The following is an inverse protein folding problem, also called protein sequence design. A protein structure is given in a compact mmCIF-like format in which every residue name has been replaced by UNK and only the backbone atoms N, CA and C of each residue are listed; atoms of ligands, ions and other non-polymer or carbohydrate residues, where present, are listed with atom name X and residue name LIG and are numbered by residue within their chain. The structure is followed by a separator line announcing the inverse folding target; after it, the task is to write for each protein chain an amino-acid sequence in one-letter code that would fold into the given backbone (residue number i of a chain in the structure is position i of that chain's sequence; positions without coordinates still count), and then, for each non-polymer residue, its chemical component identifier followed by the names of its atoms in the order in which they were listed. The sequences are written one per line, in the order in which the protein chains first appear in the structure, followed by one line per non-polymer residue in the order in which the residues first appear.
data_IF_305760167748
#
_entry.id   IF_305760167748
#
_cell.length_a   1.000
_cell.length_b   1.000
_cell.length_c   1.000
_cell.angle_alpha   90.00
_cell.angle_beta   90.00
_cell.angle_gamma   90.00
#
_symmetry.space_group_name_H-M   'P 1'
#
loop_
_entity.id
_entity.type
_entity.pdbx_description
1 polymer ?
#
# COMPACT_ATOMS: atom_id res chain seq x y z
N UNK A 1 -8.90 13.40 8.04
CA UNK A 1 -8.79 11.96 7.72
C UNK A 1 -7.56 11.67 6.85
N UNK A 2 -6.89 12.35 5.87
CA UNK A 2 -5.47 12.00 5.69
C UNK A 2 -4.50 11.36 6.60
N UNK A 3 -4.40 12.29 7.67
CA UNK A 3 -3.66 11.49 9.02
C UNK A 3 -3.62 10.41 9.49
N UNK A 4 -5.58 10.18 9.89
CA UNK A 4 -6.08 8.66 10.06
C UNK A 4 -5.40 7.72 9.04
N UNK A 5 -5.54 7.94 8.13
CA UNK A 5 -5.54 6.90 7.20
C UNK A 5 -3.38 6.37 6.84
N UNK A 6 -2.78 7.65 7.12
CA UNK A 6 -1.39 7.05 7.03
C UNK A 6 -1.11 6.87 8.26
N UNK A 7 -1.40 6.95 9.64
CA UNK A 7 -1.65 5.95 11.19
C UNK A 7 -2.02 4.56 10.55
N UNK A 8 -2.75 4.55 9.95
CA UNK A 8 -3.74 3.27 9.42
C UNK A 8 -3.03 1.90 8.76
N UNK A 9 -2.33 2.97 7.68
CA UNK A 9 -1.33 1.81 6.64
C UNK A 9 -0.28 2.17 7.16
N UNK A 10 0.63 3.27 7.76
CA UNK A 10 2.23 3.07 8.61
C UNK A 10 1.62 2.18 9.63
N UNK A 11 0.67 1.64 10.36
CA UNK A 11 0.24 0.93 11.54
C UNK A 11 0.48 -0.30 10.90
N UNK A 12 0.02 -0.57 9.55
CA UNK A 12 -0.56 -1.64 8.88
C UNK A 12 1.53 -2.78 9.10
N UNK A 13 2.42 -1.61 8.51
CA UNK A 13 4.02 -2.56 8.79
C UNK A 13 4.40 -2.69 10.68
N UNK A 14 3.91 -2.24 11.48
CA UNK A 14 3.82 -1.80 12.86
C UNK A 14 3.16 -3.24 13.38
N UNK A 15 2.32 -3.87 12.51
CA UNK A 15 1.02 -4.97 13.06
C UNK A 15 1.79 -6.23 12.34
N UNK A 16 2.20 -5.60 11.53
CA UNK A 16 2.89 -6.83 10.91
C UNK A 16 3.78 -7.52 11.34
N UNK A 17 4.70 -6.43 11.93
CA UNK A 17 6.44 -6.83 12.94
C UNK A 17 5.93 -8.17 14.31
N UNK A 18 4.89 -7.43 14.76
CA UNK A 18 4.24 -8.41 15.80
C UNK A 18 3.52 -9.48 15.85
N UNK A 19 2.98 -9.51 14.46
CA UNK A 19 2.17 -10.45 13.94
C UNK A 19 3.17 -11.67 13.77
N UNK A 20 4.10 -11.44 13.16
CA UNK A 20 5.29 -12.29 12.38
C UNK A 20 6.11 -13.53 13.50
N UNK A 21 5.67 -12.92 14.71
CA UNK A 21 6.57 -13.31 15.81
C UNK A 21 6.43 -14.95 16.37
N UNK A 22 4.85 -15.04 15.66
CA UNK A 22 3.62 -16.09 15.86
C UNK A 22 3.67 -17.03 14.69
N UNK A 23 3.34 -16.30 13.70
CA UNK A 23 2.29 -16.53 12.47
C UNK A 23 3.72 -16.31 11.51
N UNK A 24 3.52 -17.83 10.43
CA UNK A 24 4.66 -17.56 8.85
C UNK A 24 3.75 -16.45 7.84
N UNK A 25 4.49 -16.41 6.64
CA UNK A 25 4.06 -14.70 6.41
C UNK A 25 2.46 -15.10 5.46
N UNK A 26 2.43 -16.48 4.79
CA UNK A 26 0.79 -16.39 4.25
C UNK A 26 -0.06 -16.75 4.92
N UNK A 27 0.17 -17.33 6.30
CA UNK A 27 -0.63 -17.65 7.32
C UNK A 27 -1.22 -16.70 7.33
N UNK A 28 -0.24 -15.40 7.86
CA UNK A 28 -0.91 -13.79 8.47
C UNK A 28 -1.53 -13.18 7.29
N UNK A 29 -1.51 -13.01 5.86
CA UNK A 29 -1.92 -12.40 5.06
C UNK A 29 -3.32 -12.76 4.94
N UNK A 30 -3.23 -14.23 5.16
CA UNK A 30 -4.57 -14.99 4.76
C UNK A 30 -5.61 -14.59 6.38
N UNK A 31 -5.11 -14.62 6.81
CA UNK A 31 -6.06 -14.30 8.30
C UNK A 31 -6.81 -12.57 8.11
N UNK A 32 -5.03 -11.96 7.67
CA UNK A 32 -5.71 -10.25 7.22
C UNK A 32 -6.66 -10.27 6.16
N UNK A 33 -6.60 -10.66 4.86
CA UNK A 33 -7.59 -10.55 3.72
C UNK A 33 -8.87 -11.26 4.60
N UNK A 34 -8.62 -12.10 4.76
CA UNK A 34 -10.55 -13.50 5.34
C UNK A 34 -11.33 -12.65 6.11
N UNK A 35 -10.56 -11.74 6.99
CA UNK A 35 -11.28 -10.98 8.30
C UNK A 35 -11.86 -9.76 7.78
N UNK A 36 -10.77 -8.60 6.95
CA UNK A 36 -11.03 -7.83 6.15
C UNK A 36 -12.31 -8.25 5.19
N UNK A 37 -12.59 -9.11 4.84
CA UNK A 37 -13.33 -9.87 3.53
C UNK A 37 -14.71 -9.43 4.39
N UNK A 38 -14.49 -10.67 6.07
CA UNK A 38 -15.97 -10.57 6.33
C UNK A 38 -16.79 -8.92 6.79
N UNK A 39 -15.47 -8.08 7.01
CA UNK A 39 -16.11 -7.03 7.59
C UNK A 39 -16.40 -5.93 6.15
N UNK A 40 -16.09 -6.20 5.63
CA UNK A 40 -16.28 -5.22 4.26
C UNK A 40 -17.55 -6.04 3.44
N UNK A 41 -18.28 -7.34 3.38
CA UNK A 41 -19.13 -7.56 3.07
C UNK A 41 -20.13 -7.32 4.14
N UNK A 42 -19.57 -7.50 5.11
CA UNK A 42 -21.09 -6.93 6.56
C UNK A 42 -21.18 -5.66 5.76
N UNK A 43 -20.73 -4.49 5.77
CA UNK A 43 -20.89 -3.21 5.17
C UNK A 43 -21.23 -2.85 3.76
N UNK A 44 -20.94 -4.15 3.24
CA UNK A 44 -21.59 -4.37 1.75
C UNK A 44 -23.01 -4.25 1.88
N UNK A 45 -23.30 -5.17 2.78
CA UNK A 45 -24.61 -5.66 3.06
C UNK A 45 -25.64 -4.79 3.61
N UNK A 46 -25.22 -3.84 4.46
CA UNK A 46 -25.86 -3.25 5.59
C UNK A 46 -26.63 -1.88 4.96
N UNK A 47 -25.57 -1.46 3.42
CA UNK A 47 -25.80 -0.48 2.58
C UNK A 47 -26.67 -1.24 1.96
N UNK A 48 -26.87 -2.09 1.22
CA UNK A 48 -27.61 -2.39 0.40
C UNK A 48 -27.30 -2.27 -1.04
N UNK A 49 -26.16 -2.55 -0.92
CA UNK A 49 -25.36 -2.45 -2.50
C UNK A 49 -25.09 -3.67 -3.40
N UNK A 50 -25.89 -3.37 -4.55
CA UNK A 50 -25.85 -4.58 -5.74
C UNK A 50 -25.25 -4.97 -5.90
N UNK A 51 -25.04 -6.35 -5.88
CA UNK A 51 -23.98 -7.14 -6.45
C UNK A 51 -24.04 -7.81 -7.95
N UNK A 52 -23.03 -7.26 -8.58
CA UNK A 52 -23.27 -7.96 -9.99
C UNK A 52 -22.90 -9.01 -10.56
N UNK A 53 -23.86 -9.78 -11.17
CA UNK A 53 -23.93 -11.00 -11.78
C UNK A 53 -22.72 -11.64 -12.73
N UNK A 54 -22.01 -10.57 -13.28
CA UNK A 54 -21.27 -10.32 -14.38
C UNK A 54 -19.97 -11.63 -14.38
N UNK A 55 -19.93 -12.53 -15.37
CA UNK A 55 -18.54 -13.12 -14.45
C UNK A 55 -17.26 -12.30 -14.96
N UNK A 56 -17.19 -11.52 -15.85
CA UNK A 56 -16.16 -10.57 -16.38
C UNK A 56 -15.90 -9.39 -14.99
N UNK A 57 -16.95 -8.90 -14.34
CA UNK A 57 -16.91 -8.27 -12.99
C UNK A 57 -15.84 -9.01 -12.36
N UNK A 58 -16.37 -10.28 -11.74
CA UNK A 58 -15.18 -10.93 -10.72
C UNK A 58 -14.27 -11.68 -11.24
N UNK A 59 -14.17 -11.74 -12.88
CA UNK A 59 -12.34 -12.02 -13.32
C UNK A 59 -11.69 -10.89 -13.24
N UNK A 60 -11.95 -9.44 -13.46
CA UNK A 60 -11.32 -8.36 -13.11
C UNK A 60 -11.38 -8.47 -11.50
N UNK A 61 -12.14 -8.53 -10.52
CA UNK A 61 -12.09 -8.49 -9.44
C UNK A 61 -10.58 -9.26 -8.46
N UNK A 62 -10.73 -10.67 -9.38
CA UNK A 62 -9.43 -11.69 -8.99
C UNK A 62 -8.31 -11.01 -9.41
N UNK A 63 -8.16 -10.72 -10.63
CA UNK A 63 -6.72 -10.02 -10.83
C UNK A 63 -6.50 -8.77 -9.96
N UNK A 64 -7.55 -7.78 -9.72
CA UNK A 64 -7.43 -7.09 -8.55
C UNK A 64 -7.21 -7.39 -7.15
N UNK A 65 -7.84 -8.66 -6.66
CA UNK A 65 -6.89 -8.90 -5.75
C UNK A 65 -5.75 -10.00 -5.87
N UNK A 66 -5.05 -10.39 -6.98
CA UNK A 66 -3.76 -10.95 -7.18
C UNK A 66 -2.85 -9.63 -6.96
N UNK A 67 -3.23 -8.55 -7.75
CA UNK A 67 -2.56 -7.49 -7.81
C UNK A 67 -2.63 -6.39 -6.70
N UNK A 68 -3.52 -6.01 -6.13
CA UNK A 68 -3.31 -5.12 -5.05
C UNK A 68 -3.41 -5.87 -3.45
N UNK A 69 -3.63 -7.20 -3.21
CA UNK A 69 -3.61 -7.74 -2.44
C UNK A 69 -2.84 -8.59 -2.22
N UNK A 70 -2.88 -10.38 -3.30
CA UNK A 70 -2.01 -11.32 -2.99
C UNK A 70 -0.34 -10.68 -3.16
N UNK A 71 -0.37 -10.51 -3.91
CA UNK A 71 1.47 -10.31 -4.34
C UNK A 71 1.95 -9.16 -3.57
N UNK A 72 1.38 -8.07 -3.51
CA UNK A 72 2.38 -7.27 -2.49
C UNK A 72 2.12 -7.12 -0.88
N UNK A 73 0.87 -7.90 -0.55
CA UNK A 73 0.98 -8.36 0.85
C UNK A 73 1.61 -9.52 1.06
N UNK A 74 2.12 -10.47 0.67
CA UNK A 74 2.74 -11.32 0.49
C UNK A 74 4.27 -11.07 0.67
N UNK A 75 4.74 -10.04 -0.58
CA UNK A 75 6.38 -9.75 -0.65
C UNK A 75 6.70 -8.96 0.27
N UNK A 76 5.59 -7.73 1.11
CA UNK A 76 6.32 -6.94 2.11
C UNK A 76 6.33 -7.77 3.44
N UNK A 77 5.19 -8.73 3.99
CA UNK A 77 5.09 -9.37 4.85
C UNK A 77 6.25 -10.67 5.24
N UNK A 78 6.94 -10.90 4.09
CA UNK A 78 8.06 -12.18 3.96
C UNK A 78 9.05 -10.77 3.79
N UNK A 79 9.23 -10.14 3.66
CA UNK A 79 10.11 -8.90 3.08
C UNK A 79 10.39 -8.85 4.81
N UNK A 80 9.71 -8.16 5.81
CA UNK A 80 9.41 -7.66 7.00
C UNK A 80 10.34 -8.72 8.08
N UNK A 81 10.20 -10.28 7.65
CA UNK A 81 11.11 -11.29 7.96
C UNK A 81 12.60 -11.24 8.50
N UNK A 82 13.14 -9.99 7.33
CA UNK A 82 14.36 -9.55 7.02
C UNK A 82 14.71 -8.63 7.59
N UNK A 83 13.81 -7.13 6.95
CA UNK A 83 13.73 -6.04 7.33
C UNK A 83 13.23 -5.54 8.02
N UNK A 84 13.51 -4.20 8.63
CA UNK A 84 12.48 -3.52 9.93
C UNK A 84 11.28 -2.82 9.20
N UNK A 85 10.10 -2.62 9.73
CA UNK A 85 8.62 -2.06 9.21
C UNK A 85 9.14 -0.66 8.80
N UNK A 86 9.94 0.30 9.48
CA UNK A 86 10.46 0.88 9.34
C UNK A 86 11.16 1.50 7.47
N UNK A 87 11.91 0.97 6.98
CA UNK A 87 12.69 0.49 5.76
C UNK A 87 11.38 -0.24 5.24
N UNK A 88 10.65 -1.42 4.98
CA UNK A 88 9.59 -1.46 4.13
C UNK A 88 8.44 -0.43 3.99
N UNK A 89 8.39 0.21 4.71
CA UNK A 89 7.19 1.33 4.77
C UNK A 89 8.17 2.72 4.12
N UNK A 90 9.33 2.87 3.74
CA UNK A 90 9.82 4.00 2.99
C UNK A 90 9.95 3.33 1.66
N UNK A 91 10.40 2.20 1.46
CA UNK A 91 10.51 1.52 0.09
C UNK A 91 8.99 1.39 -0.69
N UNK A 92 8.00 0.64 0.37
CA UNK A 92 6.98 0.75 -0.60
C UNK A 92 6.58 2.33 -0.74
N UNK A 93 6.94 3.87 -0.32
CA UNK A 93 6.25 4.76 -0.67
C UNK A 93 6.77 4.97 -1.96
N UNK A 94 7.46 4.02 -2.51
CA UNK A 94 7.95 3.90 -4.08
C UNK A 94 6.37 4.11 -5.32
N UNK A 95 5.86 3.30 -4.71
CA UNK A 95 4.74 2.80 -5.65
C UNK A 95 4.28 4.05 -6.54
N UNK A 96 3.56 5.12 -6.06
CA UNK A 96 3.56 6.12 -7.06
C UNK A 96 4.63 6.26 -8.46
N UNK A 97 5.73 6.05 -7.84
CA UNK A 97 6.78 6.43 -9.12
C UNK A 97 6.20 5.10 -9.78
N UNK A 98 6.45 4.10 -9.81
CA UNK A 98 5.56 2.74 -10.61
C UNK A 98 4.51 2.73 -11.34
N UNK A 99 3.70 3.49 -10.58
CA UNK A 99 2.60 3.97 -11.18
C UNK A 99 2.26 4.65 -12.30
N UNK A 100 3.23 5.86 -11.90
CA UNK A 100 3.53 7.07 -13.20
C UNK A 100 3.80 6.41 -14.68
N UNK A 101 5.54 5.27 -14.59
CA UNK A 101 5.99 4.41 -15.01
C UNK A 101 4.93 3.38 -16.34
N UNK A 102 4.17 2.95 -15.19
CA UNK A 102 2.86 1.79 -15.77
C UNK A 102 1.54 2.79 -16.89
N UNK A 103 1.26 3.50 -15.97
CA UNK A 103 0.37 4.48 -16.47
C UNK A 103 1.26 5.20 -17.87
N UNK A 104 2.06 5.42 -18.16
CA UNK A 104 2.94 6.39 -19.33
C UNK A 104 3.33 5.09 -20.37
N UNK A 105 2.97 3.78 -20.32
CA UNK A 105 3.07 3.37 -20.83
C UNK A 105 1.86 2.14 -21.37
N UNK A 106 0.65 1.92 -20.35
CA UNK A 106 -0.20 1.17 -20.48
C UNK A 106 -1.57 2.23 -21.08
N UNK A 107 -1.29 3.30 -20.76
CA UNK A 107 -2.70 4.88 -20.97
C UNK A 107 -1.83 5.73 -22.08
N UNK A 108 -2.61 6.10 -22.78
CA UNK A 108 -2.71 7.25 -24.16
C UNK A 108 -2.81 9.07 -22.71
N UNK A 109 -3.65 8.76 -21.93
CA UNK A 109 -3.89 9.98 -21.11
C UNK A 109 -3.37 10.40 -20.23
N UNK A 110 -1.90 9.63 -19.27
CA UNK A 110 -1.31 10.10 -18.82
C UNK A 110 0.06 9.65 -18.91
N UNK A 111 0.84 10.15 -20.05
CA UNK A 111 2.05 10.39 -20.31
C UNK A 111 2.98 11.47 -19.63
N UNK A 112 4.12 11.08 -19.55
CA UNK A 112 5.46 11.12 -18.76
C UNK A 112 5.65 13.25 -19.09
N UNK A 113 5.29 13.62 -18.39
CA UNK A 113 6.11 14.76 -19.02
C UNK A 113 7.68 15.06 -18.33
N UNK A 114 8.59 16.23 -18.69
CA UNK A 114 9.72 16.43 -18.28
C UNK A 114 9.97 16.48 -16.50
N UNK A 115 8.88 17.32 -16.22
CA UNK A 115 8.75 17.60 -14.84
C UNK A 115 8.34 16.05 -13.99
N UNK A 116 7.92 15.13 -14.70
CA UNK A 116 7.18 13.64 -14.24
C UNK A 116 8.71 12.78 -14.19
N UNK A 117 9.45 13.01 -15.20
CA UNK A 117 10.23 12.34 -15.33
C UNK A 117 11.70 12.70 -14.48
N UNK A 118 12.01 13.92 -14.14
CA UNK A 118 12.91 14.50 -13.28
C UNK A 118 12.86 13.65 -12.14
N UNK A 119 11.75 13.72 -11.74
CA UNK A 119 10.90 13.68 -10.26
C UNK A 119 11.22 11.97 -10.17
N UNK A 120 11.04 11.26 -10.92
CA UNK A 120 10.65 9.80 -11.18
C UNK A 120 12.09 9.22 -11.04
N UNK A 121 13.27 9.53 -11.46
CA UNK A 121 14.61 10.06 -11.80
C UNK A 121 15.20 10.26 -10.05
N UNK A 122 14.67 11.54 -9.44
CA UNK A 122 14.71 11.85 -8.28
C UNK A 122 14.58 10.51 -7.09
N UNK A 123 13.80 10.19 -7.56
CA UNK A 123 12.67 9.10 -6.46
C UNK A 123 13.17 7.56 -6.62
N UNK A 124 13.85 7.14 -7.65
CA UNK A 124 14.77 5.83 -7.97
C UNK A 124 15.93 6.76 -7.00
N UNK A 125 16.86 7.48 -7.45
CA UNK A 125 17.60 7.86 -6.86
C UNK A 125 18.15 7.54 -5.10
N UNK A 126 16.58 8.02 -4.58
CA UNK A 126 16.35 8.00 -3.01
C UNK A 126 16.40 6.26 -2.78
N UNK A 127 16.37 5.63 -3.84
CA UNK A 127 16.19 4.07 -3.68
C UNK A 127 17.76 3.87 -3.22
N UNK A 128 18.23 4.15 -4.44
CA UNK A 128 19.55 3.55 -4.59
C UNK A 128 20.52 4.14 -3.37
N UNK A 129 20.25 5.22 -2.76
CA UNK A 129 20.89 5.53 -1.47
C UNK A 129 21.08 4.90 0.01
N UNK A 130 19.13 4.10 -0.26
CA UNK A 130 18.76 3.22 0.30
C UNK A 130 19.54 2.19 0.48
N UNK A 131 19.90 1.45 -0.79
CA UNK A 131 20.94 0.51 -0.67
C UNK A 131 21.82 0.98 0.13
N UNK A 132 22.39 1.86 -0.40
CA UNK A 132 23.82 2.25 -0.19
C UNK A 132 25.05 1.88 -1.23
N UNK A 133 26.59 1.98 -0.94
CA UNK A 133 27.38 1.43 -1.17
C UNK A 133 27.81 0.40 -0.34
N UNK A 134 28.16 -0.91 -0.80
CA UNK A 134 28.11 -2.34 0.25
C UNK A 134 29.01 -1.76 0.85
N UNK A 135 29.49 -1.29 2.20
CA UNK A 135 30.54 -1.57 3.34
C UNK A 135 30.67 -3.00 3.44
N UNK A 136 31.55 -3.27 3.86
CA UNK A 136 31.88 -4.81 3.85
C UNK A 136 31.61 -4.83 5.30
N UNK A 137 30.73 -5.92 5.47
CA UNK A 137 30.62 -6.56 6.81
C UNK A 137 29.25 -6.39 7.13
N UNK A 138 28.03 -6.19 6.03
CA UNK A 138 26.77 -6.59 6.25
C UNK A 138 26.26 -6.69 4.97
N UNK A 139 25.98 -7.82 4.36
CA UNK A 139 25.23 -8.53 3.40
C UNK A 139 24.06 -8.56 4.12
N UNK A 140 22.98 -6.98 4.29
CA UNK A 140 21.69 -7.18 4.19
C UNK A 140 21.37 -7.30 2.35
N UNK A 141 20.72 -8.89 2.64
CA UNK A 141 20.15 -9.70 1.24
C UNK A 141 19.24 -8.34 0.57
N UNK A 142 19.83 -8.49 -0.27
CA UNK A 142 19.01 -7.52 -1.23
C UNK A 142 17.71 -8.02 -1.98
N UNK A 143 17.62 -9.48 -1.49
CA UNK A 143 16.10 -10.01 -2.06
C UNK A 143 14.89 -9.37 -1.29
N UNK A 144 15.43 -8.98 -0.32
CA UNK A 144 13.61 -8.82 1.03
C UNK A 144 13.71 -6.72 0.37
N UNK A 145 14.78 -6.25 0.26
CA UNK A 145 14.56 -5.26 0.20
C UNK A 145 13.57 -4.86 -1.43
N UNK A 146 14.30 -5.56 -2.79
CA UNK A 146 13.85 -5.91 -3.95
C UNK A 146 12.37 -6.48 -3.95
N UNK A 147 11.74 -7.20 -2.91
CA UNK A 147 10.68 -7.96 -2.80
C UNK A 147 9.26 -6.78 -2.51
N UNK A 148 9.78 -5.28 -1.32
CA UNK A 148 9.13 -4.52 -1.25
C UNK A 148 8.85 -3.51 -2.67
N UNK A 149 10.05 -3.44 -3.53
CA UNK A 149 10.16 -2.48 -4.31
C UNK A 149 9.24 -3.45 -5.61
N UNK A 150 9.45 -5.16 -5.79
CA UNK A 150 8.05 -5.98 -6.14
C UNK A 150 6.71 -5.25 -6.25
N UNK A 151 6.57 -5.57 -5.03
CA UNK A 151 4.86 -5.19 -4.22
C UNK A 151 4.86 -3.81 -4.64
N UNK A 152 5.34 -2.74 -4.47
CA UNK A 152 5.22 -1.13 -4.79
C UNK A 152 4.84 -1.60 -6.67
N UNK A 153 6.07 -1.97 -7.46
CA UNK A 153 5.54 -2.37 -8.77
C UNK A 153 3.91 -3.11 -8.74
N UNK A 154 3.66 -3.91 -8.28
CA UNK A 154 2.83 -4.42 -7.98
C UNK A 154 1.09 -3.45 -7.81
N UNK A 155 1.90 -2.63 -7.17
CA UNK A 155 0.50 -1.98 -7.02
C UNK A 155 0.39 -0.86 -7.58
N UNK A 156 0.95 0.04 -8.67
CA UNK A 156 1.45 0.51 -9.50
C UNK A 156 0.50 0.10 -10.61
N UNK A 157 0.73 -1.76 -11.11
CA UNK A 157 -0.14 -1.86 -12.01
C UNK A 157 -1.66 -1.95 -11.32
N UNK A 158 -1.57 -2.54 -9.97
CA UNK A 158 -2.95 -2.49 -9.68
C UNK A 158 -3.73 -0.75 -9.57
N UNK A 159 -2.94 -0.24 -9.27
CA UNK A 159 -3.34 1.37 -9.79
C UNK A 159 -4.19 1.47 -11.14
N UNK A 160 -3.44 0.91 -12.22
CA UNK A 160 -3.92 1.13 -13.38
C UNK A 160 -4.90 0.42 -14.17
N UNK A 161 -4.80 -0.94 -13.75
CA UNK A 161 -5.88 -2.01 -13.64
C UNK A 161 -6.98 -1.52 -12.99
N UNK A 162 -6.63 -0.66 -11.94
CA UNK A 162 -8.26 -0.55 -10.98
C UNK A 162 -9.13 0.72 -11.85
N UNK A 163 -8.66 1.47 -12.77
CA UNK A 163 -9.58 2.51 -12.97
C UNK A 163 -10.92 2.18 -14.23
N UNK A 164 -10.69 0.72 -14.68
CA UNK A 164 -11.97 -0.23 -15.24
C UNK A 164 -12.92 -0.58 -14.02
N UNK A 165 -12.82 -0.31 -12.72
CA UNK A 165 -14.01 0.21 -11.51
C UNK A 165 -14.54 1.24 -11.14
N UNK A 166 -14.20 1.98 -11.78
CA UNK A 166 -14.42 3.75 -11.64
C UNK A 166 -16.02 4.39 -11.26
N UNK A 167 -16.72 3.29 -12.00
CA UNK A 167 -18.03 3.31 -11.91
C UNK A 167 -18.79 2.06 -10.90
N UNK A 168 -17.83 1.00 -10.24
CA UNK A 168 -18.09 0.29 -9.18
C UNK A 168 -18.14 0.95 -7.55
N UNK A 169 -19.33 0.89 -7.07
CA UNK A 169 -19.34 0.87 -5.37
C UNK A 169 -17.71 0.56 -5.13
N UNK A 170 -16.66 1.27 -4.71
CA UNK A 170 -15.27 1.15 -4.34
C UNK A 170 -15.23 0.39 -2.98
N UNK A 171 -16.47 0.29 -2.40
CA UNK A 171 -16.13 -0.95 -0.39
C UNK A 171 -16.67 -2.22 -1.37
N UNK A 172 -17.47 -2.33 -2.71
CA UNK A 172 -17.54 -3.66 -3.61
C UNK A 172 -16.44 -4.44 -3.71
N UNK A 173 -16.08 -2.96 -4.54
CA UNK A 173 -14.71 -3.95 -4.92
C UNK A 173 -13.05 -4.30 -4.23
N UNK A 174 -13.90 -3.56 -3.00
CA UNK A 174 -12.47 -4.23 -2.14
C UNK A 174 -13.24 -5.43 -1.43
N UNK A 175 -14.08 -5.47 -1.22
CA UNK A 175 -14.97 -6.92 -0.61
C UNK A 175 -14.30 -8.34 -1.96
N UNK A 176 -14.42 -7.91 -2.65
CA UNK A 176 -14.80 -8.43 -3.82
C UNK A 176 -12.97 -8.89 -4.11
N UNK A 177 -12.26 -7.94 -4.23
CA UNK A 177 -10.66 -8.46 -4.34
C UNK A 177 -10.02 -9.17 -3.12
N UNK A 178 -10.29 -8.51 -1.88
CA UNK A 178 -9.92 -9.46 -0.75
C UNK A 178 -10.37 -10.71 -0.67
N UNK A 179 -11.90 -11.37 -1.51
CA UNK A 179 -12.32 -12.44 -1.28
C UNK A 179 -11.57 -13.03 -2.34
N UNK A 180 -11.05 -12.41 -3.57
CA UNK A 180 -10.69 -12.99 -4.01
C UNK A 180 -8.94 -13.39 -3.83
N UNK A 181 -8.30 -12.65 -3.02
CA UNK A 181 -6.88 -12.79 -2.13
C UNK A 181 -7.04 -14.01 -1.54
N UNK A 182 -8.35 -13.55 -0.48
CA UNK A 182 -7.96 -14.93 0.80
C UNK A 182 -8.95 -16.43 -0.44
N UNK A 183 -9.57 -16.57 -0.93
CA UNK A 183 -9.18 -17.93 -1.81
C UNK A 183 -8.13 -18.20 -2.29
N UNK A 184 -7.44 -17.18 -3.23
CA UNK A 184 -6.41 -17.89 -3.76
C UNK A 184 -4.92 -18.07 -2.57
N UNK A 185 -4.99 -17.18 -1.74
CA UNK A 185 -3.84 -17.49 -0.12
C UNK A 185 -4.35 -18.76 0.85
N UNK A 186 -5.63 -19.12 0.41
CA UNK A 186 -6.19 -20.70 1.05
C UNK A 186 -5.10 -21.55 0.98
N UNK A 187 -5.39 -22.02 -0.05
CA UNK A 187 -4.13 -22.96 -1.19
C UNK A 187 -2.84 -23.21 -0.52
N UNK A 188 -2.72 -21.83 -1.14
CA UNK A 188 -1.04 -21.36 -0.77
C UNK A 188 -0.47 -21.64 1.03
N UNK A 189 -1.31 -20.88 1.76
CA UNK A 189 -1.20 -21.25 3.04
C UNK A 189 -1.08 -22.76 3.81
N UNK A 190 -2.47 -23.19 3.03
CA UNK A 190 -2.61 -24.63 3.40
C UNK A 190 -1.12 -25.67 3.41
N UNK A 191 -1.03 -25.53 2.27
CA UNK A 191 0.48 -26.24 1.45
C UNK A 191 1.79 -26.01 2.34
N UNK A 192 1.81 -24.75 1.99
CA UNK A 192 3.17 -23.87 2.76
C UNK A 192 3.44 -24.05 3.68
N UNK A 193 3.06 -22.76 4.98
CA UNK A 193 2.72 -22.52 6.09
C UNK A 193 1.96 -23.83 7.41
N UNK A 194 0.88 -24.55 6.36
CA UNK A 194 0.34 -25.41 7.29
C UNK A 194 -0.15 -25.21 8.92
N UNK A 195 -0.79 -23.88 8.55
CA UNK A 195 -1.00 -23.61 9.66
C UNK A 195 -2.17 -24.18 10.88
N UNK A 196 -2.14 -25.85 10.82
CA UNK A 196 -2.67 -26.57 11.80
C UNK A 196 -1.36 -26.85 12.61
N UNK A 197 -0.22 -27.21 12.33
CA UNK A 197 0.77 -27.35 13.00
C UNK A 197 1.39 -26.21 13.70
N UNK A 198 0.87 -24.82 13.71
CA UNK A 198 1.55 -23.79 14.47
C UNK A 198 0.91 -23.96 15.96
N UNK A 199 1.85 -23.59 16.66
CA UNK A 199 1.07 -23.45 18.16
C UNK A 199 0.24 -22.27 18.09
N UNK A 200 -0.46 -22.07 18.87
CA UNK A 200 -1.55 -21.06 19.33
C UNK A 200 -1.03 -19.86 19.50
N UNK A 201 -1.05 -19.13 18.48
CA UNK A 201 -0.59 -17.95 18.77
C UNK A 201 -0.78 -16.65 20.47
N UNK A 202 0.09 -15.70 20.45
CA UNK A 202 -0.43 -15.30 21.71
C UNK A 202 -0.97 -13.83 21.68
N UNK A 203 -2.24 -13.53 22.70
CA UNK A 203 -2.84 -12.69 22.65
C UNK A 203 -2.34 -10.96 21.72
N UNK A 204 -1.09 -11.09 22.09
CA UNK A 204 -0.25 -9.45 21.10
C UNK A 204 -0.24 -9.75 19.57
N UNK A 205 -0.24 -11.19 19.15
CA UNK A 205 -0.64 -11.63 17.72
C UNK A 205 -2.32 -11.75 17.55
N UNK A 206 -2.79 -11.97 18.53
CA UNK A 206 -3.86 -11.79 17.59
C UNK A 206 -4.73 -10.37 18.14
N UNK A 207 -4.45 -9.19 18.46
CA UNK A 207 -5.13 -8.38 18.45
C UNK A 207 -4.17 -7.47 17.34
N UNK A 208 -2.89 -8.23 16.93
CA UNK A 208 -1.90 -7.16 15.88
C UNK A 208 -2.43 -8.03 14.66
N UNK A 209 -3.03 -9.02 14.90
CA UNK A 209 -3.85 -9.68 13.43
C UNK A 209 -5.58 -8.77 13.37
N UNK A 210 -5.91 -8.51 14.54
CA UNK A 210 -7.28 -7.93 14.20
C UNK A 210 -6.86 -6.43 13.97
N UNK A 211 -6.00 -5.77 14.39
CA UNK A 211 -5.69 -4.55 14.12
C UNK A 211 -5.41 -4.23 12.49
N UNK A 212 -4.49 -5.26 12.32
CA UNK A 212 -4.14 -4.99 11.29
C UNK A 212 -5.27 -5.51 9.31
N UNK A 213 -5.89 -6.70 10.30
CA UNK A 213 -7.63 -6.48 9.34
C UNK A 213 -8.31 -5.58 9.46
N UNK A 214 -8.99 -4.78 10.85
CA UNK A 214 -9.92 -4.23 11.04
C UNK A 214 -9.42 -2.66 10.70
N UNK A 215 -8.17 -2.37 11.09
CA UNK A 215 -7.90 -0.99 10.68
C UNK A 215 -7.37 -0.81 9.62
N UNK A 216 -6.09 -1.31 9.59
CA UNK A 216 -5.00 -1.23 8.26
C UNK A 216 -6.10 -1.61 7.07
N UNK A 217 -6.75 -2.27 7.37
CA UNK A 217 -7.49 -3.08 5.63
C UNK A 217 -8.77 -2.66 5.65
N UNK A 218 -9.97 -3.27 6.38
CA UNK A 218 -11.23 -2.53 6.12
C UNK A 218 -11.45 -1.68 6.27
N UNK A 219 -11.17 -0.31 7.56
CA UNK A 219 -11.54 0.61 7.83
C UNK A 219 -10.86 1.20 7.21
N UNK A 220 -9.31 1.56 6.78
CA UNK A 220 -8.46 2.23 5.77
C UNK A 220 -9.43 2.08 4.29
N UNK A 221 -9.54 1.16 3.98
CA UNK A 221 -10.41 1.48 2.33
C UNK A 221 -11.59 2.04 2.65
N UNK A 222 -12.37 2.30 3.92
CA UNK A 222 -13.64 3.30 3.79
C UNK A 222 -13.10 4.44 4.34
N UNK A 223 -11.97 4.57 4.69
CA UNK A 223 -11.68 5.98 4.88
C UNK A 223 -10.66 6.45 3.65
N UNK A 224 -10.25 5.41 2.80
CA UNK A 224 -9.47 6.22 1.68
C UNK A 224 -10.86 6.28 0.43
N UNK A 225 -11.83 5.31 0.36
CA UNK A 225 -12.66 6.05 -0.94
C UNK A 225 -13.56 6.92 0.11
N UNK A 226 -14.08 7.34 1.55
CA UNK A 226 -14.45 8.51 1.70
C UNK A 226 -13.70 10.06 1.24
N UNK A 227 -11.91 9.64 1.24
CA UNK A 227 -11.24 11.17 0.90
C UNK A 227 -11.17 11.50 -0.36
N UNK A 228 -11.20 10.00 -1.18
CA UNK A 228 -11.20 9.78 -2.52
C UNK A 228 -12.36 10.89 -3.14
N UNK A 229 -13.90 10.54 -2.76
CA UNK A 229 -14.87 11.27 -2.86
C UNK A 229 -14.48 12.79 -2.65
N UNK A 230 -14.55 12.88 -1.70
CA UNK A 230 -14.51 14.36 -1.19
C UNK A 230 -13.43 15.21 -1.32
N UNK A 231 -12.01 14.29 -1.52
CA UNK A 231 -10.84 15.30 -1.83
C UNK A 231 -10.25 15.37 -2.95
N UNK A 232 -10.92 14.08 -3.54
CA UNK A 232 -10.14 13.33 -4.87
C UNK A 232 -8.96 12.90 -4.95
N UNK A 233 -8.46 12.12 -6.29
CA UNK A 233 -7.29 11.04 -6.09
C UNK A 233 -6.04 12.57 -5.38
N UNK A 234 -5.66 13.16 -6.14
CA UNK A 234 -4.70 14.08 -6.13
C UNK A 234 -4.55 14.37 -4.82
N UNK A 235 -5.16 14.63 -3.78
CA UNK A 235 -5.21 15.12 -2.34
C UNK A 235 -5.26 13.98 -1.36
N UNK A 236 -5.52 12.79 -2.04
CA UNK A 236 -5.67 11.21 -1.63
C UNK A 236 -3.94 10.94 -1.87
N UNK A 237 -3.50 11.21 -3.09
CA UNK A 237 -1.76 11.00 -2.98
C UNK A 237 -0.86 11.23 -2.28
N UNK A 238 -1.09 12.26 -1.47
CA UNK A 238 -0.34 12.69 -0.24
C UNK A 238 -0.91 11.97 0.86
N UNK A 239 -1.18 11.26 1.04
CA UNK A 239 -1.22 9.86 2.02
C UNK A 239 0.36 8.96 1.92
N UNK A 240 0.79 8.92 0.83
CA UNK A 240 1.99 7.82 0.60
C UNK A 240 3.06 8.73 1.31
N UNK A 241 3.79 10.18 1.31
CA UNK A 241 4.02 10.89 2.15
C UNK A 241 4.33 10.53 3.55
N UNK A 242 2.69 10.65 3.92
CA UNK A 242 2.56 10.57 5.80
C UNK A 242 3.25 8.77 6.02
N UNK A 243 2.71 7.92 5.31
CA UNK A 243 2.93 6.36 5.52
C UNK A 243 4.32 6.04 5.86
N UNK A 244 5.07 6.25 5.14
CA UNK A 244 6.54 6.21 6.00
C UNK A 244 6.77 7.21 7.29
N UNK A 245 6.50 8.65 7.31
CA UNK A 245 6.07 8.56 8.91
C UNK A 245 5.73 8.27 10.03
N UNK A 246 4.60 7.93 9.61
CA UNK A 246 3.56 7.14 10.50
C UNK A 246 4.24 5.77 10.58
N UNK A 247 4.94 5.06 10.40
CA UNK A 247 5.85 3.48 10.02
C UNK A 247 6.87 4.06 10.97
N UNK A 248 7.64 4.72 10.42
CA UNK A 248 8.99 4.90 11.70
C UNK A 248 8.67 5.59 12.84
N UNK A 249 7.49 6.25 13.50
CA UNK A 249 6.81 6.61 14.58
C UNK A 249 6.54 5.22 15.47
N UNK A 250 5.95 4.58 14.72
CA UNK A 250 5.66 3.00 15.45
C UNK A 250 6.88 2.25 15.44
N UNK A 251 7.31 2.18 14.61
CA UNK A 251 8.76 0.72 14.30
C UNK A 251 9.73 1.72 15.43
N UNK A 252 10.05 3.08 15.78
CA UNK A 252 11.37 3.24 16.70
C UNK A 252 10.38 3.70 18.20
N UNK A 253 9.30 4.37 18.01
CA UNK A 253 8.56 4.11 19.15
C UNK A 253 8.32 3.03 20.51
N UNK A 254 7.86 1.86 19.19
CA UNK A 254 6.94 0.85 20.09
C UNK A 254 7.46 -0.60 19.87
N UNK A 255 8.38 -0.66 18.67
CA UNK A 255 9.47 -1.88 18.27
C UNK A 255 11.08 -1.52 18.64
N UNK A 256 11.23 -0.29 19.04
CA UNK A 256 12.93 0.11 19.18
C UNK A 256 13.73 -0.06 17.75
N UNK A 257 12.95 0.36 17.05
CA UNK A 257 13.51 0.15 15.73
C UNK A 257 14.48 1.22 15.73
N UNK A 258 16.02 0.81 14.97
CA UNK A 258 17.08 2.32 14.30
C UNK A 258 16.78 2.68 13.39
N UNK A 259 16.71 3.34 12.27
CA UNK A 259 17.23 4.00 11.16
C UNK A 259 18.48 4.33 10.95
N UNK A 260 19.15 3.64 9.72
CA UNK A 260 20.27 4.48 9.70
C UNK A 260 19.93 5.51 8.83
N UNK A 261 21.41 6.61 8.55
CA UNK A 261 21.29 7.75 8.06
C UNK A 261 21.02 7.72 7.02
N UNK A 262 21.24 6.54 6.11
CA UNK A 262 21.18 6.31 4.42
C UNK A 262 19.87 6.06 4.51
N UNK A 263 19.13 5.50 5.50
CA UNK A 263 17.43 5.38 5.06
C UNK A 263 16.68 6.40 5.02
N UNK A 264 16.90 7.70 6.23
CA UNK A 264 16.46 8.89 6.10
C UNK A 264 16.74 9.78 5.12
N UNK A 265 18.30 9.89 4.62
CA UNK A 265 18.51 10.75 3.93
C UNK A 265 17.96 9.79 2.29
N UNK A 266 17.73 8.79 1.95
CA UNK A 266 16.82 8.26 0.79
C UNK A 266 15.45 8.36 0.95
N UNK A 267 14.71 7.88 2.17
CA UNK A 267 13.22 8.61 2.23
C UNK A 267 13.42 9.89 1.78
N UNK A 268 14.25 11.15 2.30
CA UNK A 268 13.88 12.52 2.11
C UNK A 268 14.33 12.70 0.22
N UNK A 269 15.11 12.30 -0.17
CA UNK A 269 14.92 11.58 -1.86
C UNK A 269 13.93 11.37 -2.54
N UNK A 270 13.65 10.15 -2.27
CA UNK A 270 12.16 9.55 -2.76
C UNK A 270 11.14 10.98 -2.86
N UNK A 271 10.64 11.69 -1.42
CA UNK A 271 10.00 12.47 -0.90
C UNK A 271 10.23 13.75 -1.94
N UNK A 272 11.48 13.93 -2.13
CA UNK A 272 11.79 15.19 -3.17
C UNK A 272 11.51 14.76 -4.43
N UNK A 273 11.54 13.43 -4.92
CA UNK A 273 10.89 12.74 -6.35
C UNK A 273 8.99 13.21 -6.64
N UNK A 274 8.84 12.38 -4.89
CA UNK A 274 7.28 12.49 -5.52
C UNK A 274 7.02 14.30 -4.90
N UNK A 275 7.59 14.87 -4.42
CA UNK A 275 7.10 16.77 -4.56
C UNK A 275 7.21 17.51 -5.82
N UNK A 276 8.26 16.76 -6.52
CA UNK A 276 8.83 16.78 -8.10
C UNK A 276 7.49 16.96 -8.95
N UNK A 277 7.14 15.64 -8.45
CA UNK A 277 5.92 14.90 -9.48
C UNK A 277 4.63 15.89 -9.32
N UNK A 278 4.31 15.86 -8.24
CA UNK A 278 2.93 16.90 -7.87
C UNK A 278 2.86 17.87 -8.08
N UNK A 279 4.59 18.52 -8.38
CA UNK A 279 4.39 19.89 -8.80
C UNK A 279 3.32 21.00 -8.61
N UNK A 280 2.37 20.97 -7.38
CA UNK A 280 2.10 21.92 -6.39
C UNK A 280 2.77 23.01 -5.86
N UNK A 281 3.97 22.90 -5.44
CA UNK A 281 5.26 23.55 -5.20
C UNK A 281 5.50 24.89 -6.22
N UNK A 282 5.48 24.44 -7.32
CA UNK A 282 6.32 25.02 -8.87
C UNK A 282 4.97 25.49 -9.29
N UNK A 283 3.49 25.75 -9.15
CA UNK A 283 2.41 25.66 -9.30
C UNK A 283 2.24 27.84 -8.82
N UNK A 284 2.18 28.84 -9.78
CA UNK A 284 2.11 29.68 -9.30
C UNK A 284 0.45 29.62 -8.87
N UNK A 285 -0.16 30.09 -8.07
CA UNK A 285 -1.33 30.69 -7.59
C UNK A 285 -2.27 30.86 -8.96
N UNK A 286 -3.36 30.00 -9.69
CA UNK A 286 -3.99 30.58 -11.09
C UNK A 286 -4.42 32.16 -10.32
N UNK A 287 -4.09 33.20 -10.73
CA UNK A 287 -5.01 34.57 -10.34
C UNK A 287 -6.72 34.20 -10.84
N UNK A 288 -7.28 34.54 -9.43
CA UNK A 288 -8.81 33.80 -9.29
C UNK A 288 -9.80 35.00 -10.49
N UNK A 289 -9.96 33.91 -11.29
CA UNK A 289 -11.21 34.84 -12.49
C UNK A 289 -12.14 35.32 -11.95
N UNK A 290 -12.14 36.98 -12.34
CA UNK A 290 -13.01 38.06 -11.86
C UNK A 290 -14.23 37.42 -12.30
N UNK A 291 -15.33 37.29 -11.42
CA UNK A 291 -16.53 37.40 -11.22
C UNK A 291 -17.54 38.13 -11.79
N UNK A 292 -17.47 38.21 -13.03
CA UNK A 292 -18.58 38.74 -13.95
C UNK A 292 -19.80 38.73 -13.40
N UNK A 293 -20.04 39.68 -13.38
CA UNK A 293 -21.80 40.37 -12.50
C UNK A 293 -22.55 39.98 -13.90
N UNK A 294 -23.19 38.63 -13.41
CA UNK A 294 -24.95 38.66 -14.04
C UNK A 294 -25.53 39.72 -14.31
N UNK A 295 -26.12 40.61 -15.71
CA UNK A 295 -26.84 40.96 -15.76
C UNK A 295 -28.44 40.55 -15.95
#
# INVERSE_FOLDING_TARGET
MLISLSVLWGGSFFFTEIALVDLPPLTLVLCRVSIATMVLWWVVLLRDIAIPRDPKFWAGVAVMGGLNNLIPFCLIVWSQTQITSSLAAILNATTPLFTLLIAHIATDSEKLTLRKTIGVLIGFGGVIVIFGVPTSGTEVGLLAPAAVLLAAFSYGCAGVFGRRFATTPPILTAAGMTSASSLMLLPLSILIDQPWHLPVPTTSTILAVLGFAMLSTALAYILYFAILKRAGASNLLLVTFLIPISAILLGGGFLGEVLLGQHMIGMAVIGLGLLVIDGRLLSRPKPAQPVTPTK
#
